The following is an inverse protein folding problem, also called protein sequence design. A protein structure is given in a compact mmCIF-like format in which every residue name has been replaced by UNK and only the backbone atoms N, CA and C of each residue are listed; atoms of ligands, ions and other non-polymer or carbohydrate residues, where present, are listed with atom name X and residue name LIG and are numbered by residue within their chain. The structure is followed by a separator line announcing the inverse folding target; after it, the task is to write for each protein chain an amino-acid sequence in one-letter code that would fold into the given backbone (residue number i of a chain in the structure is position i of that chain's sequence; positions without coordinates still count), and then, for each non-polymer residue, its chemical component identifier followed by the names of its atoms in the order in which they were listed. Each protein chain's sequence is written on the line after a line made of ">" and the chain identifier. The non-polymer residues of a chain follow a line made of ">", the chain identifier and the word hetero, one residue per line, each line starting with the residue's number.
data_IF_446099515123
#
_entry.id   IF_446099515123
#
_cell.length_a   1.000
_cell.length_b   1.000
_cell.length_c   1.000
_cell.angle_alpha   90.00
_cell.angle_beta   90.00
_cell.angle_gamma   90.00
#
_symmetry.space_group_name_H-M   'P 1'
#
loop_
_entity.id
_entity.type
_entity.pdbx_description
1 polymer ?
#
# COMPACT_ATOMS: atom_id res chain seq x y z
N UNK A 1 5.89 -63.38 -31.51
CA UNK A 1 6.40 -62.50 -30.69
C UNK A 1 5.59 -61.26 -30.15
N UNK A 2 5.03 -61.35 -29.14
CA UNK A 2 4.11 -59.96 -28.61
C UNK A 2 4.97 -58.79 -28.57
N UNK A 3 5.59 -57.98 -28.59
CA UNK A 3 5.75 -56.54 -28.56
C UNK A 3 4.98 -55.64 -27.52
N UNK A 4 5.16 -56.07 -25.83
CA UNK A 4 4.45 -55.17 -24.97
C UNK A 4 4.97 -53.23 -25.26
N UNK A 5 3.88 -53.26 -25.34
CA UNK A 5 4.30 -51.23 -25.45
C UNK A 5 3.63 -50.78 -23.94
N UNK A 6 4.77 -50.43 -23.16
CA UNK A 6 4.67 -49.46 -21.48
C UNK A 6 4.26 -48.25 -21.76
N UNK A 7 2.93 -47.74 -21.81
CA UNK A 7 2.48 -46.22 -21.71
C UNK A 7 3.10 -46.11 -20.50
N UNK A 8 4.16 -45.13 -20.43
CA UNK A 8 4.63 -44.21 -19.57
C UNK A 8 3.82 -42.97 -19.53
N UNK A 9 2.72 -43.12 -18.49
CA UNK A 9 1.73 -42.00 -17.96
C UNK A 9 2.95 -40.86 -17.06
N UNK A 10 3.41 -40.05 -17.54
CA UNK A 10 3.85 -38.81 -16.88
C UNK A 10 3.20 -37.89 -16.48
N UNK A 11 2.95 -38.14 -14.92
CA UNK A 11 1.87 -36.84 -14.35
C UNK A 11 2.45 -35.59 -14.48
N UNK A 12 2.07 -34.78 -15.40
CA UNK A 12 2.62 -33.63 -15.01
C UNK A 12 1.74 -32.88 -14.01
N UNK A 13 2.54 -32.94 -12.75
CA UNK A 13 2.41 -31.89 -11.38
C UNK A 13 2.00 -30.66 -12.29
N UNK A 14 1.29 -30.03 -12.23
CA UNK A 14 1.34 -28.45 -12.41
C UNK A 14 1.29 -28.26 -10.70
N UNK A 15 2.84 -27.61 -10.83
CA UNK A 15 3.07 -26.57 -9.67
C UNK A 15 2.25 -25.32 -10.04
N UNK A 16 1.67 -25.13 -9.00
CA UNK A 16 1.17 -23.75 -8.85
C UNK A 16 2.21 -22.84 -7.86
N UNK A 17 2.92 -22.33 -8.88
CA UNK A 17 4.04 -21.23 -7.77
C UNK A 17 3.15 -20.21 -7.07
N UNK A 18 2.93 -20.11 -6.13
CA UNK A 18 2.51 -18.97 -5.36
C UNK A 18 3.60 -18.47 -5.54
N UNK A 19 3.22 -16.84 -5.57
CA UNK A 19 3.94 -16.16 -5.87
C UNK A 19 4.40 -15.55 -4.88
N UNK A 20 5.25 -15.67 -4.43
CA UNK A 20 6.12 -15.12 -3.12
C UNK A 20 6.65 -13.84 -2.98
N UNK A 21 5.74 -12.77 -2.58
CA UNK A 21 6.35 -11.71 -2.57
C UNK A 21 7.81 -11.66 -2.15
N UNK A 22 9.26 -10.66 -3.13
CA UNK A 22 10.28 -10.88 -2.50
C UNK A 22 10.57 -9.51 -2.39
N UNK A 23 10.93 -8.61 -1.10
CA UNK A 23 10.92 -7.62 -0.86
C UNK A 23 12.70 -6.93 -0.97
N UNK A 24 12.95 -6.75 -1.57
CA UNK A 24 14.59 -5.76 -1.51
C UNK A 24 14.38 -4.49 -1.11
N UNK A 25 15.19 -4.90 0.20
CA UNK A 25 14.96 -2.51 0.95
C UNK A 25 16.51 -2.31 0.61
N UNK A 26 17.04 -1.07 0.82
CA UNK A 26 18.05 -0.59 0.00
C UNK A 26 18.07 0.76 0.77
N UNK A 27 19.32 1.28 1.17
CA UNK A 27 18.91 2.43 1.49
C UNK A 27 19.02 3.21 3.24
N UNK A 28 18.54 1.97 3.75
CA UNK A 28 18.24 1.91 5.15
C UNK A 28 19.62 2.43 6.00
N UNK A 29 18.79 3.52 6.89
CA UNK A 29 20.39 4.20 7.61
C UNK A 29 20.88 3.45 8.71
N UNK A 30 22.45 4.03 8.64
CA UNK A 30 22.74 3.50 10.36
C UNK A 30 21.96 3.68 11.62
N UNK A 31 20.96 4.11 11.76
CA UNK A 31 20.57 4.23 12.85
C UNK A 31 19.28 3.54 12.88
N UNK A 32 19.36 2.69 12.17
CA UNK A 32 17.95 2.00 12.82
C UNK A 32 17.28 1.42 14.53
N UNK A 33 16.61 1.24 14.64
CA UNK A 33 16.35 0.73 16.15
C UNK A 33 17.05 -0.90 15.96
N UNK A 34 17.67 -1.40 17.13
CA UNK A 34 18.29 -3.24 17.32
C UNK A 34 16.84 -3.29 17.85
N UNK A 35 15.94 -4.37 17.22
CA UNK A 35 15.23 -5.45 18.00
C UNK A 35 15.36 -6.17 17.98
N UNK A 36 15.37 -7.28 18.81
CA UNK A 36 15.08 -8.36 19.70
C UNK A 36 13.46 -9.22 19.27
N UNK A 37 13.04 -10.23 18.69
CA UNK A 37 12.26 -10.72 18.35
C UNK A 37 12.23 -12.02 18.65
N UNK A 38 12.04 -12.57 19.68
CA UNK A 38 12.01 -13.95 20.20
C UNK A 38 10.64 -14.21 19.70
N UNK A 39 11.23 -16.19 18.98
CA UNK A 39 10.26 -17.05 18.57
C UNK A 39 8.96 -17.01 20.02
N UNK A 40 7.64 -16.82 19.32
CA UNK A 40 6.52 -16.85 20.14
C UNK A 40 6.40 -18.27 20.49
N UNK A 41 6.52 -18.05 21.65
CA UNK A 41 6.02 -19.94 22.33
C UNK A 41 5.10 -20.36 21.71
N UNK A 42 4.69 -21.54 21.81
CA UNK A 42 3.89 -22.49 21.12
C UNK A 42 3.45 -22.34 19.55
N UNK A 43 4.20 -21.57 18.60
CA UNK A 43 4.20 -21.03 17.91
C UNK A 43 4.50 -22.14 16.43
N UNK A 44 5.54 -23.12 17.07
CA UNK A 44 6.08 -24.39 16.10
C UNK A 44 5.04 -24.94 16.19
N UNK A 45 4.29 -25.48 17.13
CA UNK A 45 2.91 -26.44 16.76
C UNK A 45 1.98 -26.14 15.61
N UNK A 46 1.75 -24.88 15.37
CA UNK A 46 0.61 -24.28 14.41
C UNK A 46 1.19 -24.31 13.39
N UNK A 47 2.32 -24.92 12.74
CA UNK A 47 2.78 -25.07 11.25
C UNK A 47 2.11 -26.20 10.88
N UNK A 48 1.19 -26.87 10.95
CA UNK A 48 0.19 -27.63 9.98
C UNK A 48 0.56 -26.97 8.79
N UNK A 49 0.84 -27.15 8.15
CA UNK A 49 0.96 -26.90 6.50
C UNK A 49 -0.75 -26.79 5.65
N UNK A 50 -1.11 -25.68 5.25
CA UNK A 50 -2.33 -25.98 4.11
C UNK A 50 -1.59 -26.29 3.00
N UNK A 51 -2.23 -26.90 2.18
CA UNK A 51 -1.81 -27.85 0.79
C UNK A 51 -1.02 -26.23 -0.20
N UNK A 52 0.13 -26.09 -0.02
CA UNK A 52 0.46 -25.71 -1.32
C UNK A 52 1.66 -24.32 -0.82
N UNK A 53 1.58 -23.83 0.30
CA UNK A 53 2.21 -22.77 1.13
C UNK A 53 2.80 -22.84 1.96
N UNK A 54 4.39 -22.19 2.46
CA UNK A 54 4.99 -22.05 3.64
C UNK A 54 4.22 -21.10 4.80
N UNK A 55 3.40 -22.12 5.96
CA UNK A 55 2.74 -21.49 6.46
C UNK A 55 4.12 -20.19 7.46
N UNK A 56 3.82 -19.21 6.91
CA UNK A 56 4.76 -18.24 7.71
C UNK A 56 4.19 -17.26 9.52
N UNK A 57 5.56 -17.95 10.02
CA UNK A 57 4.38 -17.85 11.63
C UNK A 57 4.43 -16.34 12.13
N UNK A 58 3.81 -16.01 13.40
CA UNK A 58 3.62 -14.71 13.50
C UNK A 58 4.66 -14.22 13.84
N UNK A 59 5.78 -14.69 14.24
CA UNK A 59 7.02 -14.24 14.82
C UNK A 59 8.04 -13.63 13.75
N UNK A 60 7.58 -14.20 12.07
CA UNK A 60 8.22 -13.84 11.22
C UNK A 60 7.32 -12.84 10.19
N UNK A 61 6.18 -12.60 10.22
CA UNK A 61 5.17 -11.65 10.01
C UNK A 61 5.80 -10.41 10.49
N UNK A 62 5.91 -10.36 12.00
CA UNK A 62 6.31 -9.12 12.71
C UNK A 62 7.39 -8.68 12.55
N UNK A 63 8.74 -9.61 12.52
CA UNK A 63 9.97 -9.65 12.08
C UNK A 63 9.67 -8.66 10.26
N UNK A 64 9.70 -9.26 9.51
CA UNK A 64 8.97 -8.57 8.30
C UNK A 64 8.73 -7.26 8.27
N UNK A 65 7.90 -7.11 8.48
CA UNK A 65 7.01 -6.14 8.77
C UNK A 65 8.02 -4.34 9.43
N UNK A 66 8.28 -4.99 10.49
CA UNK A 66 9.43 -4.12 11.16
C UNK A 66 10.39 -3.54 10.28
N UNK A 67 11.02 -4.48 9.68
CA UNK A 67 12.22 -4.43 9.27
C UNK A 67 11.64 -3.97 7.72
N UNK A 68 10.83 -4.28 7.31
CA UNK A 68 10.49 -3.40 5.85
C UNK A 68 10.30 -2.11 5.88
N UNK A 69 9.42 -1.07 7.71
CA UNK A 69 10.10 0.33 7.56
C UNK A 69 10.81 0.97 7.63
N UNK A 70 12.09 0.22 7.37
CA UNK A 70 13.30 0.76 7.17
C UNK A 70 14.05 1.18 8.81
N UNK A 71 13.22 1.64 9.43
CA UNK A 71 13.53 2.19 11.31
C UNK A 71 14.10 1.28 11.87
N UNK A 72 13.82 -0.27 12.12
CA UNK A 72 14.15 -1.33 12.29
C UNK A 72 15.30 -2.34 12.09
N UNK A 73 15.96 -2.70 13.02
CA UNK A 73 17.08 -3.92 12.25
C UNK A 73 16.93 -4.76 13.67
N UNK A 74 16.13 -6.05 12.89
CA UNK A 74 16.07 -7.21 13.83
C UNK A 74 17.19 -7.86 13.77
N UNK A 75 17.45 -8.36 14.93
CA UNK A 75 18.80 -9.27 15.73
C UNK A 75 17.77 -10.48 15.36
N UNK A 76 19.60 -11.68 14.88
CA UNK A 76 19.54 -12.45 14.83
C UNK A 76 19.78 -13.45 15.84
N UNK A 77 18.82 -14.28 16.53
CA UNK A 77 18.81 -14.60 17.96
C UNK A 77 19.40 -16.21 17.91
N UNK A 78 20.10 -16.99 18.61
CA UNK A 78 20.55 -18.20 18.36
C UNK A 78 19.17 -19.29 18.75
N UNK A 79 19.28 -20.40 18.16
CA UNK A 79 18.19 -21.42 18.12
C UNK A 79 17.71 -21.93 19.47
N UNK A 80 18.27 -21.52 20.60
CA UNK A 80 18.53 -22.13 22.35
C UNK A 80 18.19 -21.46 22.91
N UNK A 81 17.78 -20.11 23.20
CA UNK A 81 18.26 -18.70 23.69
C UNK A 81 16.68 -19.21 24.95
N UNK A 82 16.25 -19.80 25.65
CA UNK A 82 15.33 -20.39 26.33
C UNK A 82 14.70 -19.05 26.73
N UNK A 83 13.15 -18.94 26.49
CA UNK A 83 12.47 -17.47 25.73
C UNK A 83 11.98 -17.35 27.52
N UNK A 84 11.89 -16.41 28.05
CA UNK A 84 11.02 -16.10 28.98
C UNK A 84 9.92 -16.27 28.86
N UNK A 85 8.42 -16.67 28.91
CA UNK A 85 7.20 -16.37 28.55
C UNK A 85 6.19 -15.73 29.67
N UNK A 86 7.38 -14.97 30.79
CA UNK A 86 6.80 -13.66 31.96
C UNK A 86 7.44 -13.22 32.14
N UNK A 87 6.66 -11.73 32.42
CA UNK A 87 7.74 -10.08 32.37
C UNK A 87 8.99 -10.48 33.97
N UNK A 88 8.85 -11.37 34.67
CA UNK A 88 9.30 -11.17 36.23
C UNK A 88 10.91 -11.63 35.91
N UNK A 89 10.87 -12.77 34.90
CA UNK A 89 11.91 -13.41 34.10
C UNK A 89 12.99 -12.74 33.10
N UNK A 90 12.89 -11.36 32.49
CA UNK A 90 13.77 -11.13 31.96
C UNK A 90 14.78 -10.48 32.22
N UNK A 91 15.95 -11.22 31.81
CA UNK A 91 17.40 -10.89 32.39
C UNK A 91 17.35 -9.51 31.49
N UNK A 92 17.89 -8.14 31.66
CA UNK A 92 17.80 -6.71 30.68
C UNK A 92 19.46 -7.08 30.19
N UNK A 93 20.32 -7.24 31.31
CA UNK A 93 21.90 -7.43 31.48
C UNK A 93 22.17 -8.53 29.97
N UNK A 94 21.28 -9.17 29.73
CA UNK A 94 21.37 -10.41 28.46
C UNK A 94 21.10 -9.40 27.25
N UNK A 95 20.30 -9.03 27.16
CA UNK A 95 19.79 -8.20 26.04
C UNK A 95 20.65 -7.57 25.45
N UNK A 96 20.76 -6.49 26.66
CA UNK A 96 21.93 -5.31 26.29
C UNK A 96 23.35 -5.78 25.71
N UNK A 97 23.48 -6.74 26.55
CA UNK A 97 25.08 -7.59 25.85
C UNK A 97 24.97 -7.98 24.37
N UNK A 98 23.85 -8.21 24.11
CA UNK A 98 23.31 -8.59 22.48
C UNK A 98 22.99 -7.13 21.48
N UNK A 99 23.28 -5.90 22.17
CA UNK A 99 22.83 -4.80 21.90
C UNK A 99 21.48 -4.53 21.32
N UNK A 100 20.16 -4.85 21.91
CA UNK A 100 19.12 -4.51 21.65
C UNK A 100 18.57 -3.77 22.26
N UNK A 101 18.13 -2.35 21.69
CA UNK A 101 17.32 -1.72 22.19
C UNK A 101 15.72 -1.76 23.07
N UNK A 102 15.03 -2.69 22.38
CA UNK A 102 13.99 -2.98 22.21
C UNK A 102 13.86 -5.05 22.34
N UNK A 103 13.19 -5.42 23.08
CA UNK A 103 12.80 -6.34 23.19
C UNK A 103 11.32 -6.99 22.71
N UNK A 104 10.59 -8.06 22.27
CA UNK A 104 9.60 -8.69 21.89
C UNK A 104 9.61 -9.84 22.91
N UNK A 105 8.93 -10.42 23.45
CA UNK A 105 8.28 -11.80 23.47
C UNK A 105 6.79 -12.17 23.76
N UNK A 106 6.57 -13.30 23.03
CA UNK A 106 4.90 -13.38 22.85
C UNK A 106 4.94 -14.92 22.75
N UNK A 107 3.60 -15.49 22.87
CA UNK A 107 3.15 -16.73 22.96
C UNK A 107 2.01 -16.87 21.79
N UNK A 108 1.63 -18.28 21.38
CA UNK A 108 0.21 -18.32 20.73
C UNK A 108 -0.01 -19.69 21.55
N UNK A 109 -1.02 -19.95 21.87
CA UNK A 109 -2.04 -21.12 22.39
C UNK A 109 -3.20 -20.86 21.71
N UNK A 110 -3.58 -22.65 21.91
CA UNK A 110 -4.96 -22.87 21.37
C UNK A 110 -5.68 -22.82 22.40
N UNK A 111 -6.88 -22.36 22.54
CA UNK A 111 -7.78 -22.11 23.46
C UNK A 111 -8.97 -23.71 23.12
N UNK A 112 -9.47 -23.89 24.26
CA UNK A 112 -10.64 -25.08 23.61
C UNK A 112 -11.73 -25.09 23.24
N UNK A 113 -12.24 -24.12 22.78
CA UNK A 113 -13.02 -23.18 21.83
C UNK A 113 -12.57 -23.55 20.24
N UNK A 114 -11.25 -23.91 19.80
CA UNK A 114 -10.54 -24.23 18.75
C UNK A 114 -9.83 -22.68 18.23
N UNK A 115 -9.98 -21.39 19.00
CA UNK A 115 -9.38 -19.61 18.75
C UNK A 115 -7.76 -20.12 18.79
N UNK A 116 -7.35 -19.00 18.70
CA UNK A 116 -5.82 -18.99 19.09
C UNK A 116 -5.70 -17.50 20.29
N UNK A 117 -5.14 -17.74 21.19
CA UNK A 117 -4.39 -16.72 22.10
C UNK A 117 -3.00 -16.10 21.74
N UNK A 118 -2.60 -15.20 21.28
CA UNK A 118 -1.76 -14.53 20.73
C UNK A 118 -1.66 -13.67 21.54
N UNK A 119 -0.50 -13.70 22.39
CA UNK A 119 -0.46 -12.62 23.72
C UNK A 119 1.51 -12.05 22.87
N UNK A 120 1.49 -11.22 23.39
CA UNK A 120 3.28 -10.15 23.22
C UNK A 120 3.11 -9.37 24.20
N UNK A 121 4.75 -9.23 24.35
CA UNK A 121 4.81 -7.91 25.50
C UNK A 121 6.10 -7.06 24.71
N UNK A 122 6.04 -5.93 24.81
CA UNK A 122 7.17 -5.29 24.52
C UNK A 122 8.00 -4.31 25.67
N UNK A 123 9.22 -4.75 25.44
CA UNK A 123 10.31 -3.87 26.82
C UNK A 123 11.09 -3.28 25.66
N UNK A 124 11.26 -1.76 26.54
CA UNK A 124 12.76 -1.21 26.64
C UNK A 124 13.73 -1.78 27.19
N UNK A 125 14.76 -2.19 26.52
CA UNK A 125 16.40 -2.66 26.85
C UNK A 125 17.03 -1.71 27.46
N UNK A 126 17.26 -1.17 27.14
CA UNK A 126 17.88 0.34 27.52
C UNK A 126 17.48 1.36 29.20
N UNK A 127 15.78 1.17 29.35
CA UNK A 127 15.39 1.62 30.45
C UNK A 127 15.01 0.68 31.41
N UNK A 128 15.22 -0.57 30.72
CA UNK A 128 14.75 -1.95 31.67
C UNK A 128 13.26 -2.12 32.30
N UNK A 129 11.91 -1.68 31.22
CA UNK A 129 11.09 -1.26 32.01
C UNK A 129 10.17 -1.89 30.79
N UNK A 130 8.51 -2.73 31.06
CA UNK A 130 7.81 -2.64 30.11
C UNK A 130 7.40 -1.40 29.43
N UNK A 131 7.52 -1.72 28.00
CA UNK A 131 6.63 -0.62 27.14
C UNK A 131 5.34 -0.58 26.89
N UNK A 132 5.10 -2.31 27.17
CA UNK A 132 3.63 -2.03 26.76
C UNK A 132 2.92 -3.73 26.23
N UNK A 133 2.04 -4.23 26.02
CA UNK A 133 1.86 -5.76 25.61
C UNK A 133 -0.09 -6.14 25.09
N UNK A 134 -0.29 -6.56 24.69
CA UNK A 134 -1.87 -6.86 24.22
C UNK A 134 -1.79 -8.73 24.09
N UNK A 135 -2.87 -9.16 23.85
CA UNK A 135 -3.79 -10.28 24.23
C UNK A 135 -4.87 -10.27 23.42
N UNK A 136 -4.77 -11.18 22.25
CA UNK A 136 -5.82 -11.35 20.83
C UNK A 136 -6.56 -13.05 21.29
N UNK A 137 -7.79 -12.70 21.01
CA UNK A 137 -8.61 -14.18 20.60
C UNK A 137 -8.83 -14.15 19.14
N UNK A 138 -8.38 -14.88 18.37
CA UNK A 138 -8.46 -15.22 17.21
C UNK A 138 -8.57 -15.94 16.20
N UNK A 139 -9.29 -16.20 14.98
CA UNK A 139 -9.53 -17.92 14.24
C UNK A 139 -8.09 -17.84 14.24
N UNK A 140 -8.23 -18.90 13.41
CA UNK A 140 -6.93 -19.33 12.28
C UNK A 140 -6.46 -18.35 11.46
N UNK A 141 -7.35 -18.34 10.93
CA UNK A 141 -7.54 -17.58 9.38
C UNK A 141 -7.22 -15.67 9.42
N UNK A 142 -7.52 -15.42 10.99
CA UNK A 142 -6.81 -13.87 11.51
C UNK A 142 -5.59 -13.76 12.39
N UNK A 143 -4.44 -14.87 12.05
CA UNK A 143 -3.23 -15.14 12.96
C UNK A 143 -2.67 -14.24 11.85
N UNK A 144 -2.44 -13.87 10.56
CA UNK A 144 -1.69 -13.14 9.86
C UNK A 144 -1.86 -11.83 10.18
N UNK A 145 -3.61 -11.46 9.76
CA UNK A 145 -3.79 -9.79 10.10
C UNK A 145 -3.56 -9.56 11.42
N UNK A 146 -3.04 -10.33 12.62
CA UNK A 146 -2.77 -9.99 14.06
C UNK A 146 -1.34 -10.10 14.01
N UNK A 147 -0.80 -10.58 13.34
CA UNK A 147 0.65 -10.20 13.28
C UNK A 147 0.68 -9.08 12.92
N UNK A 148 0.17 -8.36 11.93
CA UNK A 148 0.38 -7.10 11.39
C UNK A 148 0.00 -6.67 12.47
N UNK A 149 -0.97 -6.36 12.87
CA UNK A 149 -1.84 -5.18 14.48
C UNK A 149 -0.34 -5.38 15.29
N UNK A 150 0.13 -6.61 15.94
CA UNK A 150 1.39 -6.15 16.78
C UNK A 150 2.02 -5.93 16.59
N UNK A 151 2.93 -5.78 14.61
CA UNK A 151 3.95 -4.86 14.17
C UNK A 151 3.59 -3.42 14.24
N UNK A 152 2.00 -3.21 14.23
CA UNK A 152 1.74 -2.08 14.63
C UNK A 152 1.94 -1.27 15.13
N UNK A 153 1.21 -1.96 16.50
CA UNK A 153 1.14 -1.78 17.84
C UNK A 153 2.82 -1.49 18.65
N UNK A 154 3.99 -2.43 18.00
CA UNK A 154 4.97 -2.26 18.66
C UNK A 154 6.07 -0.76 17.78
N UNK A 155 5.31 -0.81 16.12
CA UNK A 155 5.77 0.53 15.70
C UNK A 155 5.24 1.75 16.53
N UNK A 156 3.89 1.99 16.57
CA UNK A 156 3.38 3.08 17.51
C UNK A 156 4.19 3.31 18.62
N UNK A 157 4.42 2.23 19.51
CA UNK A 157 5.05 2.78 20.68
C UNK A 157 6.46 3.02 20.87
N UNK A 158 7.26 2.80 19.83
CA UNK A 158 8.36 2.99 19.75
C UNK A 158 8.86 4.11 19.04
N UNK A 159 7.66 4.49 17.85
CA UNK A 159 8.05 5.71 16.99
C UNK A 159 6.85 6.81 17.49
N UNK A 160 6.10 6.68 18.46
CA UNK A 160 5.01 7.36 18.65
C UNK A 160 4.06 7.69 17.49
N UNK A 161 4.12 6.58 16.56
CA UNK A 161 3.24 7.26 14.71
C UNK A 161 2.59 5.75 14.57
N UNK A 162 1.56 6.24 13.97
CA UNK A 162 0.64 4.84 13.62
C UNK A 162 1.59 3.38 12.54
N UNK A 163 1.52 2.37 12.97
CA UNK A 163 1.95 1.59 11.80
C UNK A 163 0.99 1.63 10.86
N UNK A 164 1.57 0.74 9.51
CA UNK A 164 0.46 1.12 8.43
C UNK A 164 0.70 -0.50 7.77
N UNK A 165 1.21 -1.77 8.63
CA UNK A 165 1.10 -3.05 8.31
C UNK A 165 -0.04 -3.90 7.99
N UNK A 166 -1.47 -3.25 8.61
CA UNK A 166 -2.19 -4.16 8.75
C UNK A 166 -3.18 -3.33 7.62
N UNK A 167 -2.74 -2.57 7.48
CA UNK A 167 -3.36 -1.86 5.55
C UNK A 167 -3.88 -2.73 4.74
N UNK A 168 -3.84 -2.24 3.67
CA UNK A 168 -4.24 -3.13 1.94
C UNK A 168 -3.72 -2.10 1.19
N UNK A 169 -3.30 -2.81 -0.30
CA UNK A 169 -2.85 -2.37 -1.18
C UNK A 169 -3.87 -2.50 -2.25
N UNK A 170 -4.64 -1.82 -3.26
CA UNK A 170 -4.82 -2.12 -4.52
C UNK A 170 -4.22 -1.74 -5.79
N UNK A 171 -4.04 -2.34 -6.66
CA UNK A 171 -3.15 -2.49 -8.09
C UNK A 171 -3.59 -3.04 -8.99
N UNK A 172 -3.10 -2.72 -10.00
CA UNK A 172 -3.89 -3.47 -11.43
C UNK A 172 -2.78 -4.06 -11.96
N UNK A 173 -2.56 -5.57 -12.33
CA UNK A 173 -1.58 -6.57 -13.05
C UNK A 173 -1.84 -6.52 -14.11
N UNK A 174 -1.18 -6.48 -15.27
CA UNK A 174 -1.28 -7.33 -16.57
C UNK A 174 -0.91 -8.43 -16.96
N UNK A 175 -1.49 -9.57 -17.06
CA UNK A 175 -1.05 -10.71 -17.34
C UNK A 175 -1.33 -11.38 -18.37
N UNK A 176 -0.36 -11.35 -19.47
CA UNK A 176 -0.72 -11.75 -20.93
C UNK A 176 -1.90 -10.61 -21.64
N UNK A 177 -3.25 -11.08 -21.93
CA UNK A 177 -4.14 -9.98 -22.59
C UNK A 177 -5.00 -9.42 -21.05
N UNK A 178 -4.58 -10.23 -20.30
CA UNK A 178 -5.88 -9.75 -19.26
C UNK A 178 -5.23 -8.59 -18.10
N UNK A 179 -6.09 -7.74 -17.88
CA UNK A 179 -5.84 -6.93 -16.74
C UNK A 179 -6.77 -7.23 -15.45
N UNK A 180 -6.17 -7.17 -14.16
CA UNK A 180 -6.40 -7.18 -12.87
C UNK A 180 -6.61 -6.60 -11.69
N UNK A 181 -7.61 -6.19 -11.40
CA UNK A 181 -7.57 -4.60 -10.33
C UNK A 181 -7.42 -5.98 -8.89
N UNK A 182 -6.34 -5.75 -8.46
CA UNK A 182 -6.48 -6.77 -7.08
C UNK A 182 -6.47 -5.54 -5.82
N UNK A 183 -6.59 -6.48 -5.05
CA UNK A 183 -6.25 -6.28 -3.61
C UNK A 183 -5.38 -6.74 -2.50
N UNK A 184 -4.79 -6.76 -1.91
CA UNK A 184 -3.88 -7.29 -1.12
C UNK A 184 -3.43 -6.57 0.09
N UNK A 185 -2.92 -7.49 1.02
CA UNK A 185 -2.43 -6.99 2.42
C UNK A 185 -1.15 -6.04 2.20
N UNK A 186 -0.71 -4.84 3.12
CA UNK A 186 0.25 -3.86 2.60
C UNK A 186 1.55 -5.03 2.53
N UNK A 187 1.91 -6.17 2.37
CA UNK A 187 3.07 -6.20 2.20
C UNK A 187 2.93 -7.53 0.82
N UNK A 188 1.66 -7.16 0.39
CA UNK A 188 1.28 -7.94 -1.11
C UNK A 188 0.74 -9.48 -0.77
N UNK A 189 0.84 -9.73 0.36
CA UNK A 189 0.31 -10.98 0.55
C UNK A 189 -1.55 -11.04 0.59
N UNK A 190 -1.97 -12.71 0.22
CA UNK A 190 -3.33 -12.73 0.25
C UNK A 190 -4.15 -11.71 -0.72
N UNK A 191 -3.54 -11.86 -2.30
CA UNK A 191 -3.83 -11.31 -2.97
C UNK A 191 -5.43 -11.55 -3.55
N UNK A 192 -6.56 -11.05 -3.87
CA UNK A 192 -7.83 -10.95 -4.34
C UNK A 192 -8.19 -10.52 -5.25
N UNK A 193 -8.42 -10.93 -6.67
CA UNK A 193 -8.72 -10.39 -7.53
C UNK A 193 -10.59 -9.89 -7.79
N UNK A 194 -10.47 -8.06 -7.60
CA UNK A 194 -12.01 -7.53 -7.88
C UNK A 194 -12.42 -7.32 -8.54
N UNK A 195 -11.67 -7.44 -10.01
CA UNK A 195 -12.14 -7.70 -11.59
C UNK A 195 -11.28 -8.19 -12.18
N UNK A 196 -11.48 -8.90 -13.15
CA UNK A 196 -10.69 -9.75 -14.17
C UNK A 196 -11.56 -8.82 -15.51
N UNK A 197 -10.52 -8.47 -16.54
CA UNK A 197 -11.37 -7.76 -17.76
C UNK A 197 -9.52 -7.81 -18.74
N UNK A 198 -10.28 -8.19 -20.45
CA UNK A 198 -9.69 -8.52 -21.50
C UNK A 198 -9.02 -7.00 -21.94
N UNK A 199 -9.66 -5.83 -21.37
CA UNK A 199 -10.16 -4.46 -21.42
C UNK A 199 -8.91 -3.54 -19.89
N UNK A 200 -8.29 -2.68 -20.14
CA UNK A 200 -7.59 -1.99 -19.63
C UNK A 200 -8.42 -1.60 -18.33
N UNK A 201 -8.27 -1.73 -16.60
CA UNK A 201 -8.34 -1.01 -15.85
C UNK A 201 -7.24 0.27 -15.06
N UNK A 202 -7.72 0.91 -14.75
CA UNK A 202 -7.13 1.89 -14.53
C UNK A 202 -7.34 2.70 -12.91
N UNK A 203 -6.12 3.49 -12.18
CA UNK A 203 -6.78 4.52 -11.90
C UNK A 203 -7.51 3.70 -10.41
N UNK A 204 -7.20 2.91 -9.69
CA UNK A 204 -7.93 2.50 -8.64
C UNK A 204 -7.59 3.77 -7.62
N UNK A 205 -8.98 3.59 -6.29
CA UNK A 205 -8.94 4.95 -5.41
C UNK A 205 -9.61 4.67 -4.54
N UNK A 206 -9.33 3.86 -3.30
CA UNK A 206 -9.43 3.47 -2.20
C UNK A 206 -10.51 4.86 -1.32
N UNK A 207 -11.69 4.26 -0.68
CA UNK A 207 -12.78 5.16 -0.20
C UNK A 207 -12.19 5.43 1.27
N UNK A 208 -12.50 6.49 2.14
CA UNK A 208 -11.72 6.80 3.17
C UNK A 208 -11.87 5.62 3.99
N UNK A 209 -13.40 5.14 3.71
CA UNK A 209 -13.92 4.00 5.29
C UNK A 209 -12.73 2.58 4.98
N UNK A 210 -12.05 2.53 3.78
CA UNK A 210 -11.57 1.13 3.37
C UNK A 210 -12.32 0.33 2.63
N UNK A 211 -13.57 0.82 2.83
CA UNK A 211 -14.40 -0.43 1.82
C UNK A 211 -14.98 -0.99 0.89
N UNK A 212 -15.03 0.54 0.35
CA UNK A 212 -14.92 0.45 -1.65
C UNK A 212 -13.81 0.64 -2.39
N UNK A 213 -13.61 1.01 -3.59
CA UNK A 213 -12.73 1.43 -4.60
C UNK A 213 -13.25 2.00 -5.73
N UNK A 214 -12.75 3.01 -6.15
CA UNK A 214 -13.39 3.72 -7.53
C UNK A 214 -12.21 3.20 -8.57
N UNK A 215 -12.46 3.15 -9.27
CA UNK A 215 -11.66 2.59 -10.48
C UNK A 215 -12.60 2.73 -12.23
N UNK A 216 -11.24 3.40 -12.78
CA UNK A 216 -11.82 3.42 -14.20
C UNK A 216 -11.80 1.88 -14.66
N UNK A 217 -13.01 1.64 -15.56
CA UNK A 217 -12.93 0.08 -16.63
C UNK A 217 -13.15 0.51 -18.07
N UNK A 218 -12.16 0.25 -18.59
CA UNK A 218 -12.66 0.19 -19.96
C UNK A 218 -13.40 -1.39 -20.96
N UNK A 219 -14.29 -2.13 -19.91
CA UNK A 219 -14.40 -3.18 -20.33
C UNK A 219 -16.10 -3.14 -21.23
N UNK A 220 -16.58 -2.04 -21.53
CA UNK A 220 -17.35 -1.53 -22.24
C UNK A 220 -16.98 -1.19 -23.59
N UNK A 221 -15.30 -1.20 -23.96
CA UNK A 221 -14.84 -0.41 -24.96
C UNK A 221 -14.46 1.26 -24.90
N UNK A 222 -14.81 1.60 -23.92
CA UNK A 222 -15.17 3.58 -23.03
C UNK A 222 -14.55 2.91 -21.67
N UNK A 223 -14.06 4.71 -21.13
CA UNK A 223 -13.64 4.54 -20.06
C UNK A 223 -15.01 4.92 -19.17
N UNK A 224 -15.11 4.42 -18.08
CA UNK A 224 -16.39 4.49 -17.24
C UNK A 224 -15.60 4.53 -15.77
N UNK A 225 -16.26 4.77 -14.86
CA UNK A 225 -15.74 4.71 -13.89
C UNK A 225 -16.98 4.37 -13.02
N UNK A 226 -16.25 3.27 -12.27
CA UNK A 226 -16.89 2.62 -11.31
C UNK A 226 -16.69 2.77 -10.22
N UNK A 227 -17.67 2.58 -9.00
CA UNK A 227 -17.31 2.25 -7.46
C UNK A 227 -17.79 0.60 -7.04
N UNK A 228 -16.80 -0.10 -6.44
CA UNK A 228 -17.10 -1.74 -5.75
C UNK A 228 -17.00 -1.34 -4.40
N UNK A 229 -17.74 -2.28 -4.28
CA UNK A 229 -17.66 -2.77 -2.25
C UNK A 229 -16.72 -3.64 -3.00
N UNK A 230 -15.80 -3.80 -1.63
CA UNK A 230 -14.64 -5.29 -1.69
C UNK A 230 -14.56 -6.37 -1.15
N UNK A 231 -16.18 -6.50 -0.49
CA UNK A 231 -16.45 -7.81 -0.05
C UNK A 231 -17.81 -8.20 -0.76
N UNK A 232 -17.78 -7.17 -1.27
CA UNK A 232 -19.18 -7.64 -2.35
C UNK A 232 -19.23 -7.35 -3.95
N UNK A 233 -18.94 -8.69 -4.98
CA UNK A 233 -18.63 -8.30 -6.22
C UNK A 233 -19.65 -7.68 -6.89
N UNK A 234 -19.79 -6.11 -6.24
CA UNK A 234 -21.43 -5.66 -7.40
C UNK A 234 -20.51 -4.14 -7.70
N UNK A 235 -20.59 -4.19 -9.10
CA UNK A 235 -20.13 -2.68 -9.89
C UNK A 235 -20.86 -1.78 -10.12
N UNK A 236 -20.95 -0.45 -9.39
CA UNK A 236 -22.43 0.34 -9.15
C UNK A 236 -21.29 1.33 -10.72
N UNK A 237 -21.45 2.03 -11.21
CA UNK A 237 -21.71 2.95 -12.54
C UNK A 237 -21.92 4.46 -11.81
N UNK A 238 -20.93 5.25 -11.75
CA UNK A 238 -20.49 6.46 -11.25
C UNK A 238 -20.59 7.72 -12.42
N UNK A 239 -19.65 7.24 -13.38
CA UNK A 239 -19.99 8.18 -14.53
C UNK A 239 -19.40 7.08 -16.08
N UNK A 240 -20.65 7.45 -16.83
CA UNK A 240 -20.63 6.95 -17.80
C UNK A 240 -21.24 8.02 -19.32
N UNK A 241 -20.48 9.40 -19.14
CA UNK A 241 -20.89 10.38 -19.73
C UNK A 241 -20.45 10.35 -21.22
N UNK A 242 -20.80 11.10 -22.53
CA UNK A 242 -20.05 10.92 -23.73
C UNK A 242 -18.61 11.34 -23.50
N UNK A 243 -17.96 10.67 -24.30
CA UNK A 243 -16.36 11.16 -24.00
C UNK A 243 -15.47 9.91 -23.33
N UNK A 244 -14.90 10.91 -22.34
CA UNK A 244 -13.89 10.23 -21.39
C UNK A 244 -14.62 10.48 -20.00
N UNK A 245 -14.07 9.60 -19.04
CA UNK A 245 -14.52 9.24 -18.15
C UNK A 245 -13.58 8.54 -17.24
N UNK A 246 -12.71 9.64 -16.16
CA UNK A 246 -11.32 9.02 -15.58
C UNK A 246 -10.84 9.55 -14.54
N UNK A 247 -10.31 9.54 -13.58
CA UNK A 247 -9.49 9.39 -12.72
C UNK A 247 -10.48 10.24 -11.02
N UNK A 248 -11.12 8.89 -11.16
CA UNK A 248 -11.79 9.12 -9.45
C UNK A 248 -10.72 9.52 -8.34
N UNK A 249 -11.32 10.55 -7.34
CA UNK A 249 -10.48 10.85 -6.15
C UNK A 249 -11.88 11.33 -5.25
N UNK A 250 -11.90 10.26 -4.16
CA UNK A 250 -12.59 10.48 -3.42
C UNK A 250 -12.55 11.63 -2.58
N UNK A 251 -13.89 12.13 -1.76
CA UNK A 251 -13.24 13.54 -0.66
C UNK A 251 -13.41 12.64 0.65
N UNK A 252 -12.69 13.31 1.48
CA UNK A 252 -12.04 12.96 2.92
C UNK A 252 -13.26 11.97 3.91
N UNK A 253 -14.74 13.11 2.98
CA UNK A 253 -16.06 12.25 4.24
C UNK A 253 -16.57 11.00 3.54
N UNK A 254 -16.20 10.34 2.23
CA UNK A 254 -16.62 9.61 1.08
C UNK A 254 -17.73 9.78 0.88
N UNK A 255 -18.70 10.72 0.82
CA UNK A 255 -19.71 11.41 -0.21
C UNK A 255 -19.63 11.65 -1.52
N UNK A 256 -18.40 12.19 -1.88
CA UNK A 256 -18.52 12.82 -2.82
C UNK A 256 -17.21 12.14 -3.55
N UNK A 257 -17.10 12.35 -4.99
CA UNK A 257 -16.14 12.05 -6.30
C UNK A 257 -15.69 13.16 -6.56
N UNK A 258 -14.38 13.47 -7.18
CA UNK A 258 -14.34 14.58 -8.42
C UNK A 258 -13.62 13.21 -9.02
N UNK A 259 -13.95 13.63 -10.45
CA UNK A 259 -13.48 12.80 -11.68
C UNK A 259 -13.17 13.84 -12.63
N UNK A 260 -13.00 13.55 -13.61
CA UNK A 260 -12.34 13.92 -15.01
C UNK A 260 -13.54 13.83 -15.77
N UNK A 261 -13.88 14.42 -16.45
CA UNK A 261 -15.29 14.38 -17.49
C UNK A 261 -14.68 15.09 -19.06
N UNK A 262 -14.49 14.44 -20.51
CA UNK A 262 -14.80 15.29 -21.56
C UNK A 262 -16.08 15.63 -21.91
N UNK A 263 -17.12 15.48 -21.12
CA UNK A 263 -18.79 15.12 -21.60
C UNK A 263 -19.18 16.60 -22.83
N UNK A 264 -18.57 17.94 -22.31
CA UNK A 264 -18.58 19.13 -22.78
C UNK A 264 -17.51 19.88 -23.15
N UNK A 265 -17.12 18.72 -24.10
CA UNK A 265 -15.57 19.14 -24.56
C UNK A 265 -14.15 19.14 -24.24
N UNK A 266 -13.03 19.59 -23.94
CA UNK A 266 -11.82 18.98 -23.03
C UNK A 266 -12.30 18.27 -22.18
N UNK A 267 -11.46 17.71 -21.22
CA UNK A 267 -11.55 17.28 -19.94
C UNK A 267 -11.83 18.45 -18.80
N UNK A 268 -12.91 18.06 -17.84
CA UNK A 268 -12.29 19.44 -17.18
C UNK A 268 -12.51 18.57 -15.54
N UNK A 269 -12.91 18.89 -14.99
CA UNK A 269 -13.22 18.48 -13.20
C UNK A 269 -14.65 18.45 -13.32
N UNK A 270 -15.16 17.34 -12.71
CA UNK A 270 -16.74 17.31 -11.59
C UNK A 270 -16.65 16.49 -10.42
N UNK A 271 -17.57 17.03 -9.63
CA UNK A 271 -17.97 16.83 -8.63
C UNK A 271 -19.26 15.89 -8.20
N UNK A 272 -19.33 14.25 -8.30
CA UNK A 272 -20.32 13.35 -8.41
C UNK A 272 -20.05 13.04 -6.77
N UNK A 273 -21.58 12.34 -7.07
CA UNK A 273 -22.11 11.26 -6.06
C UNK A 273 -21.60 9.80 -6.12
N UNK A 274 -21.31 9.01 -5.42
CA UNK A 274 -20.87 7.38 -5.49
C UNK A 274 -21.55 6.94 -5.87
N UNK A 275 -22.95 7.23 -6.08
CA UNK A 275 -24.25 6.58 -7.14
C UNK A 275 -24.53 7.07 -8.28
N UNK A 276 -23.42 8.02 -8.76
CA UNK A 276 -23.73 8.56 -10.05
C UNK A 276 -24.63 10.00 -9.97
N UNK A 277 -25.18 10.41 -8.69
CA UNK A 277 -26.04 11.33 -9.01
C UNK A 277 -25.60 12.84 -8.22
N UNK A 278 -25.79 13.90 -8.83
CA UNK A 278 -25.30 15.24 -8.17
C UNK A 278 -24.20 15.44 -9.18
N UNK A 279 -24.24 15.20 -10.09
CA UNK A 279 -23.25 15.90 -11.10
C UNK A 279 -22.82 17.55 -11.36
N UNK A 280 -21.76 17.72 -10.68
CA UNK A 280 -21.51 19.51 -10.65
C UNK A 280 -20.38 19.56 -11.80
N UNK A 281 -19.90 20.59 -12.46
CA UNK A 281 -18.72 21.11 -12.97
C UNK A 281 -18.03 21.66 -11.95
N UNK A 282 -16.97 21.50 -11.63
CA UNK A 282 -15.72 22.25 -10.66
C UNK A 282 -15.09 23.15 -11.71
N UNK A 283 -14.23 22.88 -12.77
CA UNK A 283 -13.60 23.87 -13.52
C UNK A 283 -13.86 23.78 -14.51
N UNK A 284 -13.40 25.21 -15.61
CA UNK A 284 -13.91 25.63 -16.65
C UNK A 284 -12.49 26.47 -17.34
N UNK A 285 -11.69 25.57 -17.77
CA UNK A 285 -10.21 26.11 -18.22
C UNK A 285 -10.43 25.76 -20.05
N UNK A 286 -9.32 26.67 -20.25
CA UNK A 286 -8.99 26.14 -21.96
C UNK A 286 -7.77 25.17 -22.05
N UNK A 287 -7.36 24.45 -20.86
CA UNK A 287 -6.86 23.44 -21.13
C UNK A 287 -7.48 21.92 -20.50
N UNK A 288 -7.12 20.91 -19.87
CA UNK A 288 -6.70 19.46 -19.56
C UNK A 288 -6.88 19.78 -18.38
N UNK A 289 -7.84 19.47 -17.24
CA UNK A 289 -7.89 19.40 -16.14
C UNK A 289 -8.33 17.67 -15.36
N UNK A 290 -7.08 17.22 -15.27
CA UNK A 290 -6.86 15.96 -14.62
C UNK A 290 -6.72 15.48 -13.47
N UNK A 291 -6.60 14.36 -13.19
CA UNK A 291 -5.94 13.04 -11.89
C UNK A 291 -6.25 14.34 -10.29
N UNK A 292 -7.73 14.95 -10.07
CA UNK A 292 -8.00 15.52 -8.89
C UNK A 292 -7.10 14.39 -7.63
N UNK A 293 -7.16 15.54 -6.60
CA UNK A 293 -6.42 14.97 -5.46
C UNK A 293 -7.38 15.73 -4.05
N UNK A 294 -7.72 15.28 -3.61
CA UNK A 294 -8.56 15.93 -2.32
C UNK A 294 -7.26 16.36 -1.21
N UNK A 295 -7.13 17.50 -0.33
CA UNK A 295 -6.51 17.31 0.87
C UNK A 295 -7.28 17.05 2.01
N UNK A 296 -6.41 16.60 2.91
CA UNK A 296 -7.29 16.26 4.00
C UNK A 296 -8.26 16.68 5.12
N UNK A 297 -7.76 17.87 4.85
CA UNK A 297 -9.00 18.50 5.08
C UNK A 297 -10.28 18.63 4.28
N UNK A 298 -10.36 18.14 3.24
CA UNK A 298 -11.48 18.71 2.10
C UNK A 298 -11.45 19.83 1.38
N UNK A 299 -11.13 20.92 1.91
CA UNK A 299 -10.94 22.09 2.11
C UNK A 299 -10.63 22.52 0.34
N UNK A 300 -9.23 21.90 -0.64
CA UNK A 300 -8.72 22.09 -1.81
C UNK A 300 -8.69 20.96 -2.71
N UNK A 301 -8.74 20.92 -3.43
CA UNK A 301 -8.80 20.04 -4.65
C UNK A 301 -7.10 20.71 -6.00
N UNK A 302 -6.44 19.45 -5.35
CA UNK A 302 -5.08 19.55 -6.03
C UNK A 302 -5.85 18.54 -7.56
N UNK A 303 -4.51 18.92 -8.95
CA UNK A 303 -4.97 18.79 -9.76
C UNK A 303 -3.84 19.04 -10.97
N UNK A 304 -3.74 17.85 -12.07
CA UNK A 304 -3.22 18.37 -13.43
C UNK A 304 -3.66 18.79 -14.02
N UNK A 305 -3.08 20.00 -14.38
CA UNK A 305 -3.42 20.92 -15.63
C UNK A 305 -2.54 21.84 -16.97
N UNK A 306 -3.09 21.93 -17.74
CA UNK A 306 -2.01 22.30 -19.11
C UNK A 306 -2.29 23.82 -19.63
N UNK A 307 -3.69 24.28 -18.61
CA UNK A 307 -3.87 25.21 -18.85
C UNK A 307 -2.64 26.65 -19.23
N UNK A 308 -1.45 26.35 -18.51
CA UNK A 308 -0.12 27.28 -18.30
C UNK A 308 0.47 26.42 -19.99
N UNK A 309 0.20 26.00 -20.43
CA UNK A 309 0.79 25.19 -22.07
C UNK A 309 1.16 24.26 -21.63
N UNK A 310 1.74 23.79 -20.60
CA UNK A 310 2.45 22.08 -20.09
C UNK A 310 1.54 21.93 -18.41
N UNK A 311 1.82 20.28 -18.50
CA UNK A 311 1.18 20.02 -17.19
C UNK A 311 1.65 20.43 -16.38
N UNK A 312 0.57 21.09 -14.99
CA UNK A 312 1.33 21.16 -14.08
C UNK A 312 0.38 21.25 -12.83
N UNK A 313 1.20 21.08 -11.36
CA UNK A 313 -0.45 20.95 -10.64
C UNK A 313 -0.85 21.95 -10.15
N UNK A 314 -1.88 22.06 -10.04
CA UNK A 314 -2.89 22.96 -9.77
C UNK A 314 -3.81 23.36 -7.98
N UNK A 315 -4.10 24.01 -7.72
CA UNK A 315 -4.93 23.55 -6.62
C UNK A 315 -6.52 25.04 -6.67
N UNK A 316 -7.59 24.52 -6.54
CA UNK A 316 -8.69 25.29 -6.35
C UNK A 316 -9.62 24.61 -4.96
N UNK A 317 -10.46 25.76 -4.34
CA UNK A 317 -11.00 25.38 -3.35
C UNK A 317 -11.75 23.71 -3.96
N UNK A 318 -12.53 23.05 -3.20
CA UNK A 318 -13.28 22.26 -3.15
C UNK A 318 -14.63 22.58 -3.64
N UNK A 319 -15.29 23.67 -2.80
CA UNK A 319 -16.78 24.87 -3.15
C UNK A 319 -16.32 25.28 -4.76
N UNK A 320 -15.08 25.04 -5.41
CA UNK A 320 -14.86 26.34 -6.96
C UNK A 320 -14.25 27.19 -6.10
N UNK A 321 -14.20 28.22 -7.72
CA UNK A 321 -13.40 29.33 -7.83
C UNK A 321 -12.23 29.46 -8.76
N UNK A 322 -11.18 30.24 -8.39
CA UNK A 322 -10.30 30.25 -9.35
C UNK A 322 -8.82 29.01 -8.97
N UNK A 323 -8.26 28.88 -9.77
CA UNK A 323 -7.06 27.89 -9.55
C UNK A 323 -6.20 27.82 -9.57
N UNK A 324 -4.67 27.96 -9.20
CA UNK A 324 -3.54 28.35 -8.46
C UNK A 324 -2.64 27.52 -8.96
N UNK A 325 -1.94 27.93 -9.53
CA UNK A 325 -0.55 26.98 -9.36
C UNK A 325 0.35 26.70 -8.88
N UNK A 326 1.01 25.55 -8.23
CA UNK A 326 1.19 24.86 -6.89
C UNK A 326 2.46 24.52 -7.14
N UNK A 327 3.22 23.66 -8.66
CA UNK A 327 4.74 23.78 -8.95
C UNK A 327 5.02 24.76 -9.79
N UNK A 328 6.63 25.04 -9.75
CA UNK A 328 7.16 26.09 -10.72
C UNK A 328 8.37 25.38 -10.96
N UNK A 329 8.61 24.02 -10.16
CA UNK A 329 9.75 23.08 -11.05
C UNK A 329 9.98 22.66 -11.94
N UNK A 330 10.61 22.19 -12.82
CA UNK A 330 9.98 21.06 -13.57
C UNK A 330 9.66 21.80 -14.95
N UNK A 331 9.91 20.83 -16.09
CA UNK A 331 8.24 21.12 -16.84
C UNK A 331 7.81 20.62 -17.70
N UNK A 332 6.97 19.49 -16.92
CA UNK A 332 6.00 17.99 -16.59
C UNK A 332 5.66 17.95 -14.82
N UNK A 333 4.31 18.11 -14.86
CA UNK A 333 4.43 18.03 -13.29
C UNK A 333 2.93 17.23 -13.75
N UNK A 334 2.85 15.62 -12.64
CA UNK A 334 1.20 15.12 -12.95
C UNK A 334 0.94 14.25 -11.62
N UNK A 335 -0.02 14.09 -11.36
CA UNK A 335 -0.36 12.93 -10.68
C UNK A 335 0.17 13.15 -9.34
N UNK A 336 -0.90 14.67 -8.78
CA UNK A 336 -0.55 14.84 -7.55
C UNK A 336 -1.33 14.43 -6.10
N UNK A 337 -0.65 13.89 -4.80
CA UNK A 337 -0.94 13.12 -3.97
C UNK A 337 -0.69 14.16 -3.13
N UNK A 338 -1.64 14.49 -1.93
CA UNK A 338 -1.77 15.38 -0.58
C UNK A 338 -1.03 14.44 0.58
N UNK A 339 -0.14 14.76 1.15
CA UNK A 339 0.25 13.64 2.12
C UNK A 339 -0.82 13.80 3.39
N UNK A 340 -1.03 12.52 4.11
CA UNK A 340 -2.22 12.77 5.39
C UNK A 340 -2.41 13.79 6.17
N UNK A 341 -0.98 14.34 6.53
CA UNK A 341 -1.07 15.62 7.85
C UNK A 341 -0.90 17.34 6.69
N UNK A 342 -1.60 16.99 5.44
CA UNK A 342 -1.86 18.00 4.76
C UNK A 342 -0.48 18.94 4.67
N UNK A 343 0.94 18.76 4.73
CA UNK A 343 2.34 19.50 4.17
C UNK A 343 2.59 19.39 3.37
N UNK A 344 2.46 18.37 2.56
CA UNK A 344 3.37 17.54 1.62
C UNK A 344 2.64 17.18 0.25
N UNK A 345 3.22 17.23 -0.61
CA UNK A 345 2.53 16.90 -2.18
C UNK A 345 3.49 15.90 -2.91
N UNK A 346 3.18 14.73 -3.25
CA UNK A 346 4.14 13.79 -3.68
C UNK A 346 3.33 14.01 -4.99
N UNK A 347 4.15 13.76 -6.73
CA UNK A 347 3.25 13.94 -7.70
C UNK A 347 4.62 13.23 -8.58
N UNK A 348 4.34 13.34 -9.71
CA UNK A 348 5.55 12.43 -10.80
C UNK A 348 5.87 13.59 -11.28
N UNK A 349 7.05 14.15 -11.25
CA UNK A 349 7.76 15.46 -12.20
C UNK A 349 8.49 14.74 -13.49
N UNK A 350 8.83 14.96 -14.34
CA UNK A 350 9.81 14.68 -15.59
C UNK A 350 11.37 15.77 -15.70
N UNK A 351 12.48 15.05 -15.10
CA UNK A 351 13.59 15.41 -14.82
C UNK A 351 14.83 14.52 -16.00
N UNK A 352 15.42 15.50 -16.63
CA UNK A 352 16.25 14.94 -17.46
C UNK A 352 15.70 14.14 -18.20
N UNK A 353 14.59 14.15 -18.93
CA UNK A 353 14.29 12.58 -19.45
C UNK A 353 13.21 11.35 -18.96
N UNK A 354 13.60 11.57 -17.40
CA UNK A 354 12.80 10.92 -16.66
C UNK A 354 11.82 11.04 -15.71
N UNK A 355 11.00 10.18 -15.51
CA UNK A 355 9.73 10.79 -14.70
C UNK A 355 10.16 9.93 -13.09
N UNK A 356 9.96 10.44 -12.58
CA UNK A 356 10.60 10.67 -10.82
C UNK A 356 9.62 10.91 -10.11
N UNK A 357 9.02 9.72 -8.86
CA UNK A 357 8.45 10.36 -7.94
C UNK A 357 9.42 11.83 -6.81
N UNK A 358 8.33 12.67 -6.53
CA UNK A 358 9.06 14.27 -5.52
C UNK A 358 7.97 14.05 -5.39
N UNK A 359 8.75 15.12 -4.06
CA UNK A 359 7.98 15.55 -3.09
C UNK A 359 8.28 16.93 -2.63
N UNK A 360 6.80 17.45 -2.90
CA UNK A 360 6.85 19.39 -2.44
C UNK A 360 6.64 19.85 -0.70
N UNK A 361 7.53 20.25 -0.06
CA UNK A 361 6.85 20.72 1.02
C UNK A 361 6.27 21.96 0.90
N UNK A 362 4.90 22.06 1.03
CA UNK A 362 3.96 23.18 1.10
C UNK A 362 3.67 24.21 1.40
N UNK A 363 4.61 24.32 2.43
CA UNK A 363 5.04 25.63 2.92
C UNK A 363 6.30 26.30 2.82
N UNK A 364 7.21 25.48 2.23
CA UNK A 364 8.70 26.01 2.51
C UNK A 364 9.24 26.34 0.96
N UNK A 365 7.96 25.36 0.10
CA UNK A 365 7.69 25.35 -1.63
C UNK A 365 9.53 24.52 -2.22
N UNK A 366 10.08 23.50 -1.14
CA UNK A 366 11.51 23.16 -1.62
C UNK A 366 10.68 21.81 -2.09
N UNK A 367 11.56 21.51 -3.24
CA UNK A 367 11.33 20.37 -3.47
C UNK A 367 12.47 18.94 -3.58
N UNK A 368 11.56 17.74 -3.73
CA UNK A 368 12.94 16.77 -2.91
C UNK A 368 12.50 15.52 -4.20
N UNK A 369 13.39 15.41 -5.03
CA UNK A 369 13.05 14.23 -5.83
C UNK A 369 13.55 12.73 -5.21
N UNK A 370 12.95 11.53 -5.03
CA UNK A 370 12.57 10.58 -4.22
C UNK A 370 13.21 9.56 -4.87
N UNK A 371 13.37 9.54 -5.92
CA UNK A 371 13.82 8.29 -6.64
C UNK A 371 14.80 8.31 -7.61
N UNK A 372 15.63 7.70 -7.92
CA UNK A 372 16.21 7.56 -9.21
C UNK A 372 15.90 6.91 -10.84
N UNK A 373 14.61 6.27 -10.69
CA UNK A 373 13.96 5.31 -11.48
C UNK A 373 13.87 6.18 -12.98
N UNK A 374 13.80 5.21 -13.76
CA UNK A 374 13.47 6.07 -15.26
C UNK A 374 12.24 6.46 -15.60
N UNK A 375 11.39 5.42 -15.12
CA UNK A 375 10.09 6.01 -15.45
C UNK A 375 8.85 5.19 -13.96
N UNK A 376 8.20 6.23 -13.27
CA UNK A 376 7.67 6.46 -12.03
C UNK A 376 6.32 6.26 -12.21
N UNK A 377 4.94 6.16 -11.73
CA UNK A 377 3.63 6.02 -12.14
C UNK A 377 2.93 6.39 -10.77
N UNK A 378 1.84 6.68 -10.45
CA UNK A 378 0.57 6.62 -9.86
C UNK A 378 1.23 6.49 -8.12
N UNK A 379 1.71 7.99 -7.95
CA UNK A 379 2.17 7.57 -5.98
C UNK A 379 1.09 7.68 -5.53
N UNK A 380 1.28 6.87 -4.33
CA UNK A 380 0.03 6.96 -3.37
C UNK A 380 0.83 6.74 -1.93
N UNK A 381 0.52 8.04 -1.33
CA UNK A 381 1.10 7.78 0.51
C UNK A 381 0.14 6.24 1.03
N UNK A 382 1.29 6.21 1.87
CA UNK A 382 1.11 5.29 2.96
C UNK A 382 0.00 6.19 3.92
N UNK A 383 -0.97 5.76 4.82
CA UNK A 383 -1.85 6.34 5.65
C UNK A 383 -1.15 7.53 6.89
N UNK A 384 0.02 6.67 7.23
CA UNK A 384 0.48 7.83 8.60
C UNK A 384 1.79 8.45 7.23
N UNK A 385 1.71 8.36 6.60
CA UNK A 385 2.71 9.85 5.61
C UNK A 385 4.28 9.55 5.46
N UNK A 386 4.34 7.92 6.03
CA UNK A 386 5.79 8.15 5.87
C UNK A 386 6.44 7.71 4.50
N UNK A 387 5.80 6.29 3.82
CA UNK A 387 5.59 6.21 2.66
C UNK A 387 5.43 6.19 1.57
N UNK A 388 5.53 6.56 0.34
CA UNK A 388 5.12 6.40 -0.70
C UNK A 388 5.11 5.14 -1.76
N UNK A 389 3.84 4.63 -2.14
CA UNK A 389 3.74 2.90 -2.74
C UNK A 389 3.22 3.99 -4.47
N UNK A 390 4.47 3.34 -5.29
CA UNK A 390 4.51 3.98 -6.95
C UNK A 390 5.10 2.76 -7.58
N UNK A 391 4.41 2.64 -8.78
CA UNK A 391 4.58 1.44 -9.84
C UNK A 391 5.81 2.16 -10.64
N UNK A 392 7.07 1.15 -10.83
CA UNK A 392 8.27 1.63 -11.23
C UNK A 392 8.32 1.04 -12.46
N UNK A 393 9.42 1.13 -13.69
CA UNK A 393 9.50 -0.01 -15.13
C UNK A 393 11.28 -0.03 -14.33
N UNK A 394 11.33 -1.54 -14.29
CA UNK A 394 12.30 -2.04 -14.42
C UNK A 394 12.60 -3.60 -15.30
N UNK A 395 13.77 -3.15 -16.03
CA UNK A 395 13.88 -4.39 -17.21
C UNK A 395 12.30 -4.09 -18.18
N UNK A 396 11.75 -3.21 -18.15
CA UNK A 396 10.78 -2.75 -19.69
C UNK A 396 9.38 -3.95 -18.81
N UNK A 397 9.33 -3.82 -17.42
CA UNK A 397 7.77 -4.36 -16.58
C UNK A 397 7.61 -3.42 -15.41
N UNK A 398 6.31 -2.98 -15.18
CA UNK A 398 6.22 -2.79 -14.09
C UNK A 398 6.64 -3.54 -12.71
N UNK A 399 7.10 -3.00 -11.92
CA UNK A 399 6.73 -3.40 -10.57
C UNK A 399 6.10 -2.71 -9.47
N UNK A 400 5.95 -3.00 -8.19
CA UNK A 400 5.61 -1.97 -7.08
C UNK A 400 6.70 -1.38 -6.53
N UNK A 401 7.35 -0.64 -6.22
CA UNK A 401 8.31 0.00 -5.51
C UNK A 401 7.80 1.27 -3.93
N UNK A 402 7.99 0.68 -3.02
CA UNK A 402 7.62 2.11 -2.13
C UNK A 402 8.76 2.66 -1.54
N UNK A 403 9.05 3.89 -1.27
CA UNK A 403 10.17 5.34 -1.02
C UNK A 403 9.59 5.87 0.19
N UNK A 404 10.62 6.15 1.26
CA UNK A 404 10.29 6.40 2.27
C UNK A 404 10.07 8.19 1.99
N UNK A 405 8.98 8.70 2.77
CA UNK A 405 9.19 10.05 2.35
C UNK A 405 10.45 11.50 2.45
N UNK A 406 11.11 10.63 3.38
CA UNK A 406 12.77 11.12 3.43
C UNK A 406 14.02 11.19 2.41
N UNK A 407 13.27 9.73 1.27
CA UNK A 407 13.77 9.48 -0.11
C UNK A 407 15.00 8.39 0.74
N UNK A 408 15.00 8.01 1.60
CA UNK A 408 16.10 7.29 2.00
C UNK A 408 16.09 6.02 2.25
N UNK A 409 15.11 5.51 1.83
CA UNK A 409 14.73 3.81 2.36
C UNK A 409 13.68 3.71 1.08
N UNK A 410 14.19 2.76 0.11
CA UNK A 410 13.71 2.05 -0.91
C UNK A 410 13.38 0.70 -0.97
N UNK A 411 11.72 0.52 -1.18
CA UNK A 411 11.81 -0.85 -1.00
C UNK A 411 10.71 -1.04 -2.66
N UNK A 412 11.57 -2.44 -3.02
CA UNK A 412 11.01 -3.03 -4.11
C UNK A 412 10.04 -4.08 -4.13
N UNK A 413 8.59 -4.64 -3.96
CA UNK A 413 7.71 -5.28 -3.76
C UNK A 413 7.99 -6.08 -5.33
N UNK A 414 8.39 -7.14 -5.59
CA UNK A 414 8.09 -7.89 -6.58
C UNK A 414 7.62 -8.83 -6.40
N UNK A 415 6.43 -8.90 -7.07
CA UNK A 415 5.38 -9.99 -7.46
C UNK A 415 6.21 -11.08 -8.90
N UNK A 416 6.11 -12.46 -8.70
CA UNK A 416 6.57 -13.28 -9.68
C UNK A 416 5.99 -13.03 -10.68
N UNK A 417 4.54 -12.58 -11.33
CA UNK A 417 4.46 -12.54 -12.74
C UNK A 417 3.08 -11.35 -12.46
N UNK A 418 3.54 -10.79 -14.27
CA UNK A 418 2.52 -9.76 -14.43
C UNK A 418 3.34 -8.62 -14.75
N UNK A 419 2.77 -7.11 -15.18
CA UNK A 419 3.38 -5.77 -15.50
C UNK A 419 2.48 -5.33 -14.36
N UNK A 420 3.05 -4.70 -13.21
CA UNK A 420 2.07 -4.04 -12.37
C UNK A 420 1.91 -2.79 -12.37
N UNK A 421 1.03 -2.22 -12.72
CA UNK A 421 0.87 -0.30 -12.23
C UNK A 421 -0.58 -0.01 -11.46
N UNK A 422 -0.67 1.32 -11.28
CA UNK A 422 -1.96 2.08 -10.66
C UNK A 422 -1.94 1.43 -9.29
N UNK A 423 -0.65 1.51 -8.59
CA UNK A 423 -0.92 1.09 -6.89
C UNK A 423 -1.51 2.26 -6.33
N UNK A 424 -2.63 1.95 -5.34
CA UNK A 424 -3.06 2.74 -4.68
C UNK A 424 -3.32 2.23 -2.86
N UNK A 425 -2.35 2.76 -2.10
CA UNK A 425 -2.06 2.02 -0.37
C UNK A 425 -3.87 2.38 0.39
N UNK A 426 -4.21 1.96 0.45
CA UNK A 426 -5.45 1.80 1.36
C UNK A 426 -5.43 2.97 3.09
N UNK A 427 -6.31 2.93 3.24
CA UNK A 427 -6.33 3.83 4.78
C UNK A 427 -6.57 2.95 5.82
N UNK A 428 -5.93 3.64 6.59
CA UNK A 428 -6.30 2.78 8.35
C UNK A 428 -7.38 2.74 8.58
N UNK A 429 -7.87 1.65 9.21
CA UNK A 429 -9.53 1.08 8.62
C UNK A 429 -9.17 1.15 10.66
N UNK A 430 -10.18 1.60 11.19
CA UNK A 430 -10.31 1.00 13.01
C UNK A 430 -10.60 -0.25 13.43
#
# INVERSE_FOLDING_TARGET
>A
MRKLAVAALAWLAAFCAHAQLSIEITGAGANRIPIAIAPFAGEAALTVTPAGGMAVGVTAIVRADLERSGLFRALELPPLVPQPTEATSVNFAEWKARLADALVLGSVAVRPDGRFEVRFRLYDVVKQAAVGGVAYTVSREQLRATAHRIADTIYEKLTGEKGVFSTRIAYVVKRGARFELQVADADGANEQAMLVSNEPIISPKWSPDGRRIAYVSFQNKKPIVYVQNIEVPKQNVVANFKGSNSAPAWSPDGRTLAVSLSRDGIAQLYLINPDGSNVRRLTSSGGIDTEPCYSPDGQWIYFTSDRGGSPQIYRMSAAGGDAQRVTFEGSYNVSPRVSPDGKSLAYIMRNGGKFQATLLDLATQQVQILTDSDLDESPSFAPNGRQILLATVIGGRGVLSAVSADGRVKQRLTLSAGDVREPAWGPLVQ
#
